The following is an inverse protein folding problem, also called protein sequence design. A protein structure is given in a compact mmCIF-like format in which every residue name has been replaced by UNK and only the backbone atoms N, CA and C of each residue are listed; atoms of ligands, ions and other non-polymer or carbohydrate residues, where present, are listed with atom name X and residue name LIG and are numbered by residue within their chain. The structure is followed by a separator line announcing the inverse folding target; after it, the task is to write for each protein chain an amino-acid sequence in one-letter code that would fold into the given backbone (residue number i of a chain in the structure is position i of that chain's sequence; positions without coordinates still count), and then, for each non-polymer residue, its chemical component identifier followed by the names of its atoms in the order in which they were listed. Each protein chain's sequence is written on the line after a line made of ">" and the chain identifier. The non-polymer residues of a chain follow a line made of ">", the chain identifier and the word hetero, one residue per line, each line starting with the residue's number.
data_IF_066669458615
#
_entry.id   IF_066669458615
#
_cell.length_a   1.000
_cell.length_b   1.000
_cell.length_c   1.000
_cell.angle_alpha   90.00
_cell.angle_beta   90.00
_cell.angle_gamma   90.00
#
_symmetry.space_group_name_H-M   'P 1'
#
loop_
_entity.id
_entity.type
_entity.pdbx_description
1 polymer ?
#
# COMPACT_ATOMS: atom_id res chain seq x y z
N UNK A 1 -25.20 7.34 -13.66
CA UNK A 1 -24.98 7.34 -12.07
C UNK A 1 -24.73 8.32 -11.61
N UNK A 2 -25.40 9.11 -10.88
CA UNK A 2 -24.86 10.14 -9.88
C UNK A 2 -24.23 10.02 -9.21
N UNK A 3 -22.94 11.08 -9.04
CA UNK A 3 -21.50 10.86 -7.80
C UNK A 3 -22.47 12.15 -7.37
N UNK A 4 -23.26 12.37 -5.91
CA UNK A 4 -23.37 13.28 -5.32
C UNK A 4 -22.10 14.26 -4.81
N UNK A 5 -22.55 15.54 -5.10
CA UNK A 5 -21.25 16.55 -4.66
C UNK A 5 -21.90 17.28 -3.62
N UNK A 6 -21.55 16.96 -2.58
CA UNK A 6 -22.15 17.16 -1.03
C UNK A 6 -20.94 18.91 -0.68
N UNK A 7 -21.65 19.78 -0.15
CA UNK A 7 -21.65 20.89 -0.23
C UNK A 7 -20.40 21.17 0.72
N UNK A 8 -19.80 22.52 0.47
CA UNK A 8 -18.79 23.53 0.56
C UNK A 8 -19.02 24.00 2.24
N UNK A 9 -19.46 23.91 2.98
CA UNK A 9 -20.01 24.60 4.46
C UNK A 9 -19.26 23.56 5.70
N UNK A 10 -18.73 22.50 4.93
CA UNK A 10 -18.33 21.74 6.44
C UNK A 10 -16.88 22.13 6.52
N UNK A 11 -16.18 22.10 5.07
CA UNK A 11 -14.78 22.33 5.64
C UNK A 11 -14.66 23.98 6.31
N UNK A 12 -15.68 24.95 6.02
CA UNK A 12 -14.97 26.14 6.85
C UNK A 12 -15.28 26.17 8.41
N UNK A 13 -16.03 25.16 8.84
CA UNK A 13 -16.15 24.99 10.29
C UNK A 13 -15.08 23.77 10.71
N UNK A 14 -14.39 23.26 10.20
CA UNK A 14 -13.00 22.07 10.40
C UNK A 14 -11.97 23.29 10.71
N UNK A 15 -11.72 23.71 9.15
CA UNK A 15 -10.83 24.73 9.12
C UNK A 15 -10.78 26.34 10.82
N UNK A 16 -11.79 26.49 10.93
CA UNK A 16 -11.97 27.74 11.28
C UNK A 16 -11.98 26.89 13.33
N UNK A 17 -12.46 25.29 13.59
CA UNK A 17 -11.88 24.54 14.90
C UNK A 17 -10.83 24.19 14.81
N UNK A 18 -9.86 23.96 13.69
CA UNK A 18 -8.26 23.83 13.94
C UNK A 18 -7.49 25.35 14.10
N UNK A 19 -7.89 25.93 13.61
CA UNK A 19 -7.54 27.62 13.76
C UNK A 19 -7.35 27.91 15.46
N UNK A 20 -8.62 27.38 15.69
CA UNK A 20 -8.65 28.28 17.50
C UNK A 20 -8.09 27.18 18.22
N UNK A 21 -7.77 25.57 17.88
CA UNK A 21 -7.33 24.67 18.60
C UNK A 21 -6.21 25.21 18.55
N UNK A 22 -5.10 25.19 16.78
CA UNK A 22 -3.70 26.09 17.12
C UNK A 22 -3.02 27.52 17.74
N UNK A 23 -4.07 28.29 18.25
CA UNK A 23 -4.20 29.37 19.13
C UNK A 23 -3.84 28.81 20.58
N UNK A 24 -4.40 27.35 21.19
CA UNK A 24 -4.15 27.02 22.25
C UNK A 24 -2.20 27.05 22.25
N UNK A 25 -2.04 26.41 21.37
CA UNK A 25 -0.41 26.06 21.12
C UNK A 25 0.24 27.02 21.07
N UNK A 26 2.16 27.20 21.17
CA UNK A 26 2.55 28.17 21.29
C UNK A 26 2.48 28.66 19.82
N UNK A 27 2.53 30.33 20.08
CA UNK A 27 2.55 31.03 18.69
C UNK A 27 3.38 31.19 18.17
N UNK A 28 4.66 30.45 18.03
CA UNK A 28 6.08 30.11 17.45
C UNK A 28 5.78 29.49 16.57
N UNK A 29 5.19 28.06 16.86
CA UNK A 29 4.96 26.67 16.25
C UNK A 29 3.95 26.78 15.87
N UNK A 30 2.86 27.95 16.15
CA UNK A 30 1.45 27.71 14.93
C UNK A 30 2.04 28.41 13.88
N UNK A 31 2.84 29.23 13.78
CA UNK A 31 2.58 30.47 12.70
C UNK A 31 4.26 29.71 11.87
N UNK A 32 4.64 29.21 12.37
CA UNK A 32 5.37 27.60 11.56
C UNK A 32 4.46 26.75 10.72
N UNK A 33 4.22 26.62 11.26
CA UNK A 33 2.84 25.11 10.91
C UNK A 33 1.88 26.43 9.64
N UNK A 34 1.75 27.77 9.65
CA UNK A 34 0.77 28.25 8.72
C UNK A 34 1.68 28.73 8.05
N UNK A 35 2.54 29.28 8.06
CA UNK A 35 3.61 29.82 7.27
C UNK A 35 4.12 28.72 6.53
N UNK A 36 4.62 27.60 6.88
CA UNK A 36 4.90 26.29 6.03
C UNK A 36 3.98 26.17 4.91
N UNK A 37 3.07 26.54 3.98
CA UNK A 37 2.70 26.35 2.87
C UNK A 37 3.54 25.39 2.15
N UNK A 38 2.56 24.16 1.79
CA UNK A 38 3.12 22.82 1.03
C UNK A 38 3.18 23.81 -0.31
N UNK A 39 3.91 24.14 -1.41
CA UNK A 39 4.03 24.38 -2.37
C UNK A 39 4.17 22.98 -3.60
N UNK A 40 3.79 22.33 -2.98
CA UNK A 40 4.71 20.82 -3.16
C UNK A 40 3.95 19.59 -2.42
N UNK A 41 3.08 18.71 -2.77
CA UNK A 41 2.29 18.06 -1.69
C UNK A 41 3.32 16.86 -0.93
N UNK A 42 3.66 17.56 0.74
CA UNK A 42 4.61 17.29 1.64
C UNK A 42 3.46 16.13 1.77
N UNK A 43 3.76 15.05 1.47
CA UNK A 43 3.54 13.74 2.03
C UNK A 43 4.25 13.68 2.95
N UNK A 44 3.04 13.08 4.14
CA UNK A 44 4.00 13.10 5.64
C UNK A 44 4.73 11.57 5.72
N UNK A 45 5.06 11.03 4.47
CA UNK A 45 6.25 9.84 4.43
C UNK A 45 7.16 10.85 3.96
N UNK A 46 8.38 11.67 4.60
CA UNK A 46 9.74 11.19 3.82
C UNK A 46 9.83 9.61 3.11
N UNK A 47 9.54 9.69 2.20
CA UNK A 47 9.90 8.70 1.22
C UNK A 47 11.85 8.92 1.51
N UNK A 48 13.05 7.55 1.74
CA UNK A 48 13.46 7.65 1.49
C UNK A 48 13.66 6.51 0.09
N UNK A 49 13.03 7.22 -0.82
CA UNK A 49 13.59 6.49 -2.18
C UNK A 49 14.37 5.72 -2.52
N UNK A 50 15.29 6.26 -1.70
CA UNK A 50 17.49 5.52 -2.08
C UNK A 50 17.13 4.80 -0.95
N UNK A 51 16.81 4.62 0.66
CA UNK A 51 16.66 3.67 1.40
C UNK A 51 16.21 1.97 1.10
N UNK A 52 15.01 2.24 0.53
CA UNK A 52 14.04 0.75 0.40
C UNK A 52 14.80 -0.38 -0.75
N UNK A 53 16.31 0.36 -0.77
CA UNK A 53 16.90 -0.70 -2.04
C UNK A 53 18.07 -0.91 -1.20
N UNK A 54 18.52 -0.17 0.04
CA UNK A 54 19.29 -0.47 1.05
C UNK A 54 19.09 -1.50 2.14
N UNK A 55 18.01 -1.89 2.41
CA UNK A 55 17.49 -2.60 3.60
C UNK A 55 17.41 -3.91 2.84
N UNK A 56 18.00 -4.92 3.28
CA UNK A 56 18.24 -6.50 2.99
C UNK A 56 16.70 -6.63 3.29
N UNK A 57 16.36 -6.20 4.18
CA UNK A 57 14.70 -6.98 4.87
C UNK A 57 13.48 -6.90 3.59
N UNK A 58 13.76 -5.49 3.34
CA UNK A 58 12.64 -4.79 2.22
C UNK A 58 12.80 -5.33 0.43
N UNK A 59 14.02 -5.47 0.44
CA UNK A 59 14.48 -6.48 -0.33
C UNK A 59 13.84 -8.05 -0.59
N UNK A 60 14.23 -8.78 0.82
CA UNK A 60 13.58 -9.98 0.62
C UNK A 60 12.27 -9.75 0.84
N UNK A 61 11.39 -9.20 1.32
CA UNK A 61 9.84 -8.72 1.54
C UNK A 61 9.57 -8.62 0.28
N UNK A 62 9.89 -7.78 -0.69
CA UNK A 62 9.54 -7.93 -2.35
C UNK A 62 9.64 -8.91 -3.07
N UNK A 63 10.65 -9.50 -2.54
CA UNK A 63 11.09 -10.97 -3.65
C UNK A 63 10.13 -12.18 -2.74
N UNK A 64 9.95 -11.81 -1.94
CA UNK A 64 8.49 -12.79 -1.26
C UNK A 64 7.10 -12.72 -1.81
N UNK A 65 6.65 -11.36 -2.09
CA UNK A 65 5.61 -10.94 -2.47
C UNK A 65 5.58 -11.16 -3.73
N UNK A 66 6.72 -11.04 -4.67
CA UNK A 66 6.74 -11.55 -6.13
C UNK A 66 6.71 -13.08 -6.72
N UNK A 67 7.17 -13.90 -5.55
CA UNK A 67 6.96 -15.34 -5.50
C UNK A 67 5.77 -15.09 -4.98
N UNK A 68 4.86 -14.87 -4.20
CA UNK A 68 3.84 -15.55 -3.71
C UNK A 68 2.91 -15.36 -5.21
N UNK A 69 3.00 -13.99 -5.65
CA UNK A 69 2.20 -14.00 -6.69
C UNK A 69 2.02 -14.92 -7.63
N UNK A 70 3.86 -14.72 -8.27
CA UNK A 70 3.85 -16.04 -9.31
C UNK A 70 3.25 -17.53 -9.18
N UNK A 71 3.45 -17.66 -7.93
CA UNK A 71 2.82 -19.30 -7.62
C UNK A 71 1.36 -18.82 -7.85
N UNK A 72 0.74 -18.08 -7.00
CA UNK A 72 -0.84 -18.02 -6.83
C UNK A 72 -1.28 -17.87 -8.43
N UNK A 73 -0.70 -17.37 -9.47
CA UNK A 73 -1.34 -17.37 -10.65
C UNK A 73 -0.61 -18.61 -11.64
N UNK A 74 0.33 -19.11 -11.40
CA UNK A 74 0.69 -20.52 -12.01
C UNK A 74 -0.65 -21.58 -11.11
N UNK A 75 -0.85 -21.45 -9.79
CA UNK A 75 -2.04 -22.41 -9.37
C UNK A 75 -3.68 -21.83 -9.66
N UNK A 76 -3.84 -20.83 -9.73
CA UNK A 76 -5.12 -19.97 -10.78
C UNK A 76 -5.08 -20.88 -11.83
N UNK A 77 -3.98 -20.90 -12.96
CA UNK A 77 -3.94 -21.22 -14.47
C UNK A 77 -4.01 -22.92 -14.41
N UNK A 78 -3.73 -23.44 -12.98
CA UNK A 78 -3.69 -24.61 -13.06
C UNK A 78 -2.50 -25.72 -13.79
N UNK A 79 -1.29 -24.73 -14.02
CA UNK A 79 -0.24 -25.20 -14.42
C UNK A 79 0.73 -25.80 -13.17
N UNK A 80 0.42 -26.09 -11.94
CA UNK A 80 0.93 -26.72 -10.84
C UNK A 80 0.09 -27.91 -10.51
N UNK A 81 -0.86 -28.00 -11.34
CA UNK A 81 -1.50 -29.03 -11.15
C UNK A 81 -1.23 -30.37 -12.26
N UNK A 82 -1.34 -29.68 -13.52
CA UNK A 82 -0.57 -30.71 -14.01
C UNK A 82 0.83 -31.52 -14.07
N UNK A 83 2.00 -31.28 -13.51
CA UNK A 83 2.96 -32.02 -13.39
C UNK A 83 2.73 -33.11 -11.95
N UNK A 84 1.74 -32.72 -11.42
CA UNK A 84 0.92 -33.68 -9.95
C UNK A 84 -0.23 -34.60 -10.63
N UNK A 85 -0.80 -34.52 -11.90
CA UNK A 85 -1.26 -35.80 -12.08
C UNK A 85 -0.95 -36.22 -12.80
N UNK A 86 0.07 -36.15 -13.63
CA UNK A 86 0.91 -36.78 -14.39
C UNK A 86 1.77 -37.83 -13.60
N UNK A 87 2.04 -37.22 -12.40
CA UNK A 87 3.11 -37.61 -11.36
C UNK A 87 1.73 -38.96 -11.49
N UNK A 88 0.52 -38.24 -10.09
CA UNK A 88 -0.20 -39.85 -9.91
C UNK A 88 -0.65 -40.66 -11.20
N UNK A 89 -1.01 -40.55 -12.05
CA UNK A 89 -1.28 -41.41 -13.42
C UNK A 89 -0.28 -42.43 -13.31
N UNK A 90 1.30 -41.54 -13.74
CA UNK A 90 2.50 -42.93 -13.31
C UNK A 90 2.37 -43.70 -12.40
N UNK A 91 2.04 -42.87 -10.79
CA UNK A 91 1.89 -43.89 -9.99
C UNK A 91 0.88 -45.19 -9.91
N UNK A 92 -0.12 -44.62 -11.01
CA UNK A 92 -1.89 -45.23 -10.80
C UNK A 92 -1.27 -46.53 -12.09
N UNK A 93 -0.39 -45.82 -12.69
CA UNK A 93 -0.15 -47.36 -13.71
C UNK A 93 0.86 -48.40 -13.23
N UNK A 94 1.62 -48.07 -12.51
CA UNK A 94 2.53 -48.68 -11.82
C UNK A 94 2.19 -49.60 -10.96
N UNK A 95 1.16 -49.43 -9.85
CA UNK A 95 0.43 -50.25 -9.05
C UNK A 95 -0.81 -50.79 -9.30
N UNK A 96 -1.54 -50.55 -10.32
CA UNK A 96 -2.32 -51.55 -10.81
C UNK A 96 -2.16 -52.11 -12.74
N UNK A 97 -1.30 -51.73 -13.18
CA UNK A 97 -1.10 -52.15 -14.41
C UNK A 97 0.63 -53.52 -14.34
#
# INVERSE_FOLDING_TARGET
>A
MAKEVAHPTLHVAEILSDLVSLRVCDPTAALALVSARPNSPLNPHEAPEKADDQDPDLRRAKDLMELHYAVKEAHKKGELGGGLVEARQAVEKAVWG
#
